data_IF_206959747667
#
_entry.id   IF_206959747667
#
_cell.length_a   1.000
_cell.length_b   1.000
_cell.length_c   1.000
_cell.angle_alpha   90.00
_cell.angle_beta   90.00
_cell.angle_gamma   90.00
#
_symmetry.space_group_name_H-M   'P 1'
#
loop_
_entity.id
_entity.type
_entity.pdbx_description
1 polymer ?
#
# COMPACT_ATOMS: atom_id res chain seq x y z
N UNK A 1 -8.03 34.73 -16.27
CA UNK A 1 -7.71 34.84 -14.91
C UNK A 1 -8.60 33.75 -14.37
N UNK A 2 -9.11 32.62 -14.72
CA UNK A 2 -9.68 31.51 -14.32
C UNK A 2 -8.63 30.31 -13.67
N UNK A 3 -7.82 30.17 -14.76
CA UNK A 3 -6.67 29.34 -14.04
C UNK A 3 -6.00 29.21 -12.74
N UNK A 4 -5.94 30.68 -11.91
CA UNK A 4 -5.53 31.04 -10.79
C UNK A 4 -6.38 30.26 -9.95
N UNK A 5 -7.67 30.59 -10.06
CA UNK A 5 -8.50 30.65 -8.71
C UNK A 5 -8.44 28.98 -8.96
N UNK A 6 -8.50 27.97 -9.69
CA UNK A 6 -8.66 26.39 -9.35
C UNK A 6 -7.66 25.79 -8.47
N UNK A 7 -6.22 26.23 -8.42
CA UNK A 7 -5.14 25.50 -8.06
C UNK A 7 -5.31 26.26 -6.65
N UNK A 8 -5.55 27.49 -6.00
CA UNK A 8 -5.81 28.82 -4.73
C UNK A 8 -7.35 27.37 -3.75
N UNK A 9 -8.22 27.34 -4.32
CA UNK A 9 -9.12 26.95 -4.37
C UNK A 9 -9.09 25.31 -3.44
N UNK A 10 -8.42 24.94 -4.74
CA UNK A 10 -8.00 23.03 -4.12
C UNK A 10 -7.20 23.17 -2.93
N UNK A 11 -5.92 23.94 -3.05
CA UNK A 11 -4.88 24.10 -1.67
C UNK A 11 -6.08 24.98 -0.31
N UNK A 12 -7.02 25.70 -0.71
CA UNK A 12 -7.69 25.95 0.96
C UNK A 12 -8.83 24.89 1.27
N UNK A 13 -9.17 23.94 0.20
CA UNK A 13 -10.30 23.36 0.51
C UNK A 13 -9.88 21.90 1.16
N UNK A 14 -8.39 21.37 0.71
CA UNK A 14 -7.38 20.68 0.76
C UNK A 14 -6.96 20.71 2.84
N UNK A 15 -6.65 22.40 2.38
CA UNK A 15 -6.32 22.93 4.30
C UNK A 15 -7.41 22.63 4.90
N UNK A 16 -8.26 23.38 4.86
CA UNK A 16 -9.92 23.18 5.37
C UNK A 16 -10.01 22.04 6.01
N UNK A 17 -9.87 20.76 4.90
CA UNK A 17 -10.10 19.18 5.00
C UNK A 17 -9.70 19.17 6.41
N UNK A 18 -7.93 19.12 6.40
CA UNK A 18 -6.98 18.39 6.94
C UNK A 18 -7.06 18.79 8.32
N UNK A 19 -7.27 20.33 8.75
CA UNK A 19 -7.67 21.18 9.81
C UNK A 19 -9.26 20.81 10.38
N UNK A 20 -10.09 20.08 9.68
CA UNK A 20 -11.46 19.80 10.08
C UNK A 20 -11.25 18.41 10.24
N UNK A 21 -10.44 17.56 9.76
CA UNK A 21 -10.68 16.33 10.34
C UNK A 21 -9.51 16.76 11.64
N UNK A 22 -8.39 16.84 11.74
CA UNK A 22 -7.52 17.31 13.04
C UNK A 22 -8.63 17.56 14.00
N UNK A 23 -9.55 19.14 14.13
CA UNK A 23 -10.15 19.45 15.06
C UNK A 23 -11.08 18.79 15.52
N UNK A 24 -11.65 18.01 14.46
CA UNK A 24 -13.27 16.96 14.78
C UNK A 24 -12.34 15.74 15.81
N UNK A 25 -11.44 15.53 15.36
CA UNK A 25 -10.57 14.15 16.33
C UNK A 25 -10.28 14.88 17.59
N UNK A 26 -9.32 15.95 17.41
CA UNK A 26 -9.75 16.04 18.87
C UNK A 26 -10.43 16.57 19.84
N UNK A 27 -11.59 16.88 19.45
CA UNK A 27 -12.99 16.97 19.89
C UNK A 27 -13.60 15.88 20.60
N UNK A 28 -13.04 14.81 19.99
CA UNK A 28 -13.84 13.44 20.12
C UNK A 28 -12.99 12.75 21.47
N UNK A 29 -11.44 12.99 21.35
CA UNK A 29 -11.13 12.92 22.15
C UNK A 29 -10.73 13.35 23.28
N UNK A 30 -11.41 14.86 23.46
CA UNK A 30 -11.84 15.55 24.64
C UNK A 30 -13.19 14.73 25.63
N UNK A 31 -14.14 14.49 24.04
CA UNK A 31 -15.51 14.38 25.07
C UNK A 31 -15.08 12.31 25.48
N UNK A 32 -14.35 11.96 24.82
CA UNK A 32 -14.13 10.44 25.24
C UNK A 32 -13.36 10.48 26.75
N UNK A 33 -12.54 11.21 27.29
CA UNK A 33 -11.91 11.61 28.33
C UNK A 33 -13.28 12.12 29.22
N UNK A 34 -14.06 12.80 28.87
CA UNK A 34 -15.03 13.54 29.81
C UNK A 34 -16.26 12.48 30.11
N UNK A 35 -16.08 11.29 29.34
CA UNK A 35 -16.92 9.98 29.43
C UNK A 35 -16.36 9.08 30.49
N UNK A 36 -14.83 9.15 30.89
CA UNK A 36 -14.15 8.64 31.70
C UNK A 36 -13.90 6.88 30.75
N UNK A 37 -13.90 7.57 29.35
CA UNK A 37 -13.00 6.48 28.14
C UNK A 37 -11.70 7.03 28.10
N UNK A 38 -10.66 6.10 28.72
CA UNK A 38 -9.01 6.51 28.47
C UNK A 38 -8.94 6.52 26.60
N UNK A 39 -8.45 7.52 26.12
CA UNK A 39 -8.49 7.63 24.76
C UNK A 39 -7.03 6.92 23.93
N UNK A 40 -6.15 6.71 25.43
CA UNK A 40 -5.05 6.03 24.95
C UNK A 40 -4.53 4.85 25.09
N UNK A 41 -5.73 3.61 25.33
CA UNK A 41 -5.83 2.37 25.69
C UNK A 41 -6.35 2.21 24.25
N UNK A 42 -6.80 2.76 23.05
CA UNK A 42 -7.08 2.58 21.70
C UNK A 42 -5.26 2.86 20.93
N UNK A 43 -4.63 3.30 21.70
CA UNK A 43 -3.26 3.27 20.94
C UNK A 43 -1.89 2.83 21.42
N UNK A 44 -1.74 2.17 20.31
CA UNK A 44 -0.42 1.10 20.19
C UNK A 44 -1.03 -0.24 21.07
N UNK A 45 -1.84 -1.12 20.10
CA UNK A 45 -1.40 -2.22 19.60
C UNK A 45 -0.49 -1.78 18.45
N UNK A 46 0.83 -1.68 18.66
CA UNK A 46 1.95 -1.48 17.36
C UNK A 46 0.95 -1.94 16.35
N UNK A 47 0.73 -1.74 15.25
CA UNK A 47 0.13 -2.75 13.67
C UNK A 47 1.59 -3.23 13.34
N UNK A 48 2.69 -3.94 13.95
CA UNK A 48 4.16 -4.34 14.06
C UNK A 48 4.09 -4.83 12.38
N UNK A 49 3.15 -5.48 11.54
CA UNK A 49 3.21 -6.18 10.49
C UNK A 49 2.76 -4.95 8.68
N UNK A 50 2.75 -3.37 9.21
CA UNK A 50 2.51 -2.91 8.07
C UNK A 50 3.91 -2.72 7.65
N UNK A 51 4.89 -2.58 8.11
CA UNK A 51 6.22 -2.54 7.69
C UNK A 51 6.85 -4.28 6.65
N UNK A 52 6.20 -4.98 7.55
CA UNK A 52 5.97 -6.39 6.88
C UNK A 52 5.15 -6.69 5.98
N UNK A 53 4.41 -5.59 5.60
CA UNK A 53 3.34 -6.08 4.13
C UNK A 53 3.85 -5.51 3.08
N UNK A 54 4.46 -4.33 3.44
CA UNK A 54 5.31 -3.08 2.46
C UNK A 54 6.04 -4.23 1.95
N UNK A 55 7.05 -4.47 3.09
CA UNK A 55 8.69 -5.47 2.54
C UNK A 55 8.27 -6.79 1.85
N UNK A 56 7.47 -7.57 2.38
CA UNK A 56 7.00 -8.69 1.15
C UNK A 56 5.99 -8.13 -0.16
N UNK A 57 4.95 -7.37 0.17
CA UNK A 57 5.04 -7.15 -1.29
C UNK A 57 6.06 -6.62 -2.75
N UNK A 58 7.04 -5.79 -1.61
CA UNK A 58 8.24 -5.15 -2.60
C UNK A 58 9.01 -6.13 -3.00
N UNK A 59 9.36 -7.36 -1.87
CA UNK A 59 10.09 -8.29 -2.31
C UNK A 59 9.51 -9.28 -3.66
N UNK A 60 7.87 -9.67 -3.28
CA UNK A 60 7.17 -10.02 -4.65
C UNK A 60 6.98 -9.61 -5.37
N UNK A 61 7.23 -8.13 -5.79
CA UNK A 61 7.66 -7.19 -6.89
C UNK A 61 8.73 -7.24 -7.64
N UNK A 62 9.55 -7.21 -6.73
CA UNK A 62 11.11 -6.99 -7.58
C UNK A 62 11.53 -9.09 -7.95
N UNK A 63 10.68 -10.13 -7.11
CA UNK A 63 11.38 -11.38 -7.61
C UNK A 63 10.05 -11.61 -9.43
N UNK A 64 8.78 -11.24 -8.63
CA UNK A 64 8.20 -11.07 -10.29
C UNK A 64 8.99 -9.85 -11.66
N UNK A 65 9.37 -9.09 -11.13
CA UNK A 65 9.92 -7.95 -12.39
C UNK A 65 11.10 -9.15 -12.54
N UNK A 66 12.07 -9.98 -12.23
CA UNK A 66 13.07 -10.60 -12.53
C UNK A 66 12.57 -11.87 -13.43
N UNK A 67 11.45 -12.32 -12.84
CA UNK A 67 11.32 -13.58 -13.30
C UNK A 67 10.49 -13.17 -14.74
N UNK A 68 9.64 -12.46 -15.12
CA UNK A 68 9.18 -11.49 -16.06
C UNK A 68 10.27 -11.03 -17.26
N UNK A 69 11.43 -10.70 -16.97
CA UNK A 69 12.51 -10.35 -17.36
C UNK A 69 13.41 -12.03 -18.45
N UNK A 70 13.51 -12.57 -17.22
CA UNK A 70 13.82 -13.74 -17.77
C UNK A 70 12.68 -14.34 -18.63
N UNK A 71 11.69 -14.12 -18.38
CA UNK A 71 10.80 -15.11 -19.52
C UNK A 71 10.77 -14.40 -20.85
N UNK A 72 10.29 -13.20 -20.65
CA UNK A 72 10.22 -12.01 -22.14
C UNK A 72 11.62 -12.55 -22.72
N UNK A 73 12.78 -12.94 -21.94
CA UNK A 73 14.48 -13.08 -22.68
C UNK A 73 14.64 -14.53 -23.52
N UNK A 74 13.89 -15.10 -22.69
CA UNK A 74 13.73 -16.56 -23.15
C UNK A 74 12.53 -16.75 -23.94
N UNK A 75 11.54 -16.44 -23.88
CA UNK A 75 10.83 -16.68 -24.69
C UNK A 75 10.74 -15.52 -26.06
N UNK A 76 11.08 -14.54 -26.35
CA UNK A 76 10.93 -13.63 -27.40
C UNK A 76 12.55 -13.72 -27.43
N UNK A 77 13.77 -13.80 -27.32
CA UNK A 77 14.94 -14.24 -28.37
C UNK A 77 15.47 -12.28 -28.25
N UNK A 78 16.99 -12.42 -28.69
CA UNK A 78 17.17 -10.93 -29.00
C UNK A 78 16.63 -10.03 -29.72
N UNK A 79 16.06 -10.55 -30.72
CA UNK A 79 15.13 -9.80 -31.85
C UNK A 79 13.58 -9.36 -31.70
N UNK A 80 13.27 -8.32 -30.43
CA UNK A 80 12.26 -7.94 -30.51
C UNK A 80 11.65 -7.43 -31.74
N UNK A 81 10.49 -7.78 -32.49
CA UNK A 81 9.85 -6.72 -33.63
C UNK A 81 8.49 -5.84 -32.44
N UNK A 82 8.20 -4.42 -33.54
CA UNK A 82 7.14 -3.72 -32.82
C UNK A 82 6.25 -4.33 -32.17
N UNK A 83 5.72 -5.70 -32.74
CA UNK A 83 4.67 -6.42 -32.48
C UNK A 83 4.66 -6.89 -31.17
N UNK A 84 5.77 -7.60 -30.20
CA UNK A 84 5.64 -8.08 -29.36
C UNK A 84 5.89 -7.55 -28.33
N UNK A 85 6.54 -6.44 -28.11
CA UNK A 85 6.75 -4.86 -27.40
C UNK A 85 5.18 -5.27 -26.62
N UNK A 86 4.17 -5.54 -27.09
CA UNK A 86 3.12 -5.40 -26.55
C UNK A 86 2.64 -6.29 -25.95
N UNK A 87 3.41 -7.69 -26.06
CA UNK A 87 3.13 -8.99 -25.09
C UNK A 87 3.95 -9.12 -23.89
N UNK A 88 5.08 -8.60 -24.35
CA UNK A 88 6.25 -8.39 -23.21
C UNK A 88 5.59 -7.59 -22.15
N UNK A 89 4.98 -6.31 -22.39
CA UNK A 89 3.98 -5.80 -20.92
C UNK A 89 3.32 -6.24 -20.27
N UNK A 90 2.42 -7.31 -21.37
CA UNK A 90 1.29 -7.78 -20.40
C UNK A 90 2.14 -9.04 -19.15
N UNK A 91 2.99 -9.49 -19.57
CA UNK A 91 4.04 -10.11 -18.93
C UNK A 91 4.74 -9.52 -17.71
N UNK A 92 5.21 -8.52 -18.17
CA UNK A 92 5.25 -7.37 -16.56
C UNK A 92 4.68 -7.23 -16.10
N UNK A 93 3.47 -6.92 -16.79
CA UNK A 93 2.32 -6.49 -15.28
C UNK A 93 1.63 -7.73 -15.07
N UNK A 94 1.77 -9.25 -15.46
CA UNK A 94 1.11 -10.14 -14.89
C UNK A 94 1.78 -10.68 -14.05
N UNK A 95 3.22 -10.91 -14.25
CA UNK A 95 3.94 -11.67 -13.30
C UNK A 95 4.39 -10.27 -12.04
N UNK A 96 4.24 -9.03 -12.57
CA UNK A 96 4.19 -8.06 -10.81
C UNK A 96 3.08 -8.26 -10.16
N UNK A 97 1.45 -8.48 -11.02
CA UNK A 97 0.62 -9.13 -10.04
C UNK A 97 0.51 -9.89 -9.26
N UNK A 98 0.79 -11.31 -10.37
CA UNK A 98 0.86 -12.37 -9.52
C UNK A 98 1.76 -12.67 -8.19
N UNK A 99 2.98 -12.21 -8.62
CA UNK A 99 4.24 -12.25 -7.57
C UNK A 99 3.92 -11.18 -6.29
N UNK A 100 3.42 -9.95 -6.51
CA UNK A 100 3.15 -8.94 -6.26
C UNK A 100 2.09 -9.25 -5.00
N UNK A 101 0.81 -9.72 -5.46
CA UNK A 101 -0.17 -10.61 -4.50
C UNK A 101 -0.17 -11.84 -3.62
N UNK A 102 0.92 -12.71 -4.49
CA UNK A 102 1.81 -13.52 -3.72
C UNK A 102 2.36 -12.96 -2.60
N UNK A 103 3.19 -12.06 -2.32
CA UNK A 103 3.79 -11.44 -1.51
C UNK A 103 2.63 -11.11 -0.23
N UNK A 104 1.81 -10.68 -0.79
CA UNK A 104 0.66 -9.48 0.37
C UNK A 104 0.01 -11.16 1.20
N UNK A 105 -0.02 -12.42 0.13
CA UNK A 105 -1.31 -13.82 0.68
C UNK A 105 0.21 -13.97 1.71
N UNK A 106 1.25 -14.21 1.43
CA UNK A 106 1.99 -14.71 2.57
C UNK A 106 2.39 -13.68 3.68
N UNK A 107 2.45 -12.45 3.65
CA UNK A 107 2.40 -11.32 4.63
C UNK A 107 1.51 -12.04 5.81
N UNK A 108 0.26 -12.02 4.86
CA UNK A 108 -1.21 -12.11 5.97
C UNK A 108 -1.26 -13.75 6.52
N UNK A 109 -0.53 -14.56 5.88
CA UNK A 109 -0.27 -15.86 6.71
C UNK A 109 0.86 -15.81 7.78
N UNK A 110 2.14 -15.03 7.50
CA UNK A 110 2.81 -15.00 8.52
C UNK A 110 2.50 -13.73 9.95
N UNK A 111 1.58 -13.02 9.39
CA UNK A 111 1.02 -12.68 10.63
C UNK A 111 0.12 -13.09 11.21
N UNK A 112 -0.80 -13.95 10.61
CA UNK A 112 -1.77 -14.70 11.15
C UNK A 112 -1.55 -16.02 12.41
N UNK A 113 -0.22 -16.46 11.64
CA UNK A 113 0.88 -17.42 12.28
C UNK A 113 1.91 -16.89 13.85
N UNK A 114 1.64 -15.62 13.41
CA UNK A 114 2.18 -14.88 14.70
C UNK A 114 1.67 -14.49 15.49
N UNK A 115 -0.05 -13.84 15.45
CA UNK A 115 -0.70 -13.85 16.36
C UNK A 115 -1.17 -14.76 16.94
N UNK A 116 -1.25 -16.31 16.31
CA UNK A 116 -2.06 -17.05 17.10
C UNK A 116 -0.90 -17.98 18.00
N UNK A 117 0.45 -17.95 17.36
CA UNK A 117 1.74 -17.92 18.87
C UNK A 117 1.25 -17.19 20.04
N UNK A 118 0.86 -15.99 19.69
CA UNK A 118 1.39 -15.00 21.02
C UNK A 118 -0.22 -15.27 22.04
N UNK A 119 -0.82 -15.89 21.83
CA UNK A 119 -2.20 -16.25 22.49
C UNK A 119 -2.04 -17.96 23.44
N UNK A 120 -0.77 -18.91 22.95
CA UNK A 120 -0.78 -20.01 23.60
C UNK A 120 0.58 -20.00 24.60
#
# INVERSE_FOLDING_TARGET
MEGILVPISLFLGAFAMVFGIRYLSNKEKMAMIERGIDPGVHKATPKPFLSLKFGLLLVGLGIGLLVALFTVRGVFGNDMTHSEEGQSVAVYFGCIGIFGGLGLIVSYLVEKKWLDNEKG
#
